data_IF_749786401805
#
_entry.id   IF_749786401805
#
_cell.length_a   1.000
_cell.length_b   1.000
_cell.length_c   1.000
_cell.angle_alpha   90.00
_cell.angle_beta   90.00
_cell.angle_gamma   90.00
#
_symmetry.space_group_name_H-M   'P 1'
#
loop_
_entity.id
_entity.type
_entity.pdbx_description
1 polymer ?
#
# COMPACT_ATOMS: atom_id res chain seq x y z
N UNK A 1 8.63 18.60 6.42
CA UNK A 1 7.35 18.05 6.50
C UNK A 1 5.89 18.38 7.04
N UNK A 2 5.00 17.63 6.04
CA UNK A 2 3.80 18.45 6.18
C UNK A 2 2.39 18.00 7.28
N UNK A 3 3.28 16.80 8.66
CA UNK A 3 2.06 16.18 9.23
C UNK A 3 1.02 17.07 9.62
N UNK A 4 1.64 18.64 10.16
CA UNK A 4 0.57 19.51 10.73
C UNK A 4 -0.71 19.87 9.60
N UNK A 5 -0.23 19.42 8.37
CA UNK A 5 -1.19 19.44 7.12
C UNK A 5 -1.83 18.75 6.81
N UNK A 6 -2.17 17.57 7.50
CA UNK A 6 -2.82 16.33 6.78
C UNK A 6 -4.07 16.00 8.14
N UNK A 7 -5.36 15.60 7.76
CA UNK A 7 -6.51 15.50 9.07
C UNK A 7 -7.35 14.53 8.07
N UNK A 8 -8.39 14.33 8.71
CA UNK A 8 -9.59 13.49 8.16
C UNK A 8 -10.37 13.83 6.91
N UNK A 9 -10.30 14.81 7.38
CA UNK A 9 -11.39 15.91 6.16
C UNK A 9 -10.66 17.03 5.43
N UNK A 10 -11.25 17.67 4.26
CA UNK A 10 -10.32 18.42 3.88
C UNK A 10 -11.09 19.70 3.98
N UNK A 11 -10.17 20.78 5.32
CA UNK A 11 -10.65 21.80 5.27
C UNK A 11 -9.42 23.04 5.34
N UNK A 12 -9.76 24.28 5.88
CA UNK A 12 -9.07 25.44 6.83
C UNK A 12 -8.87 25.29 7.95
N UNK A 13 -7.44 25.38 8.50
CA UNK A 13 -7.06 25.72 9.86
C UNK A 13 -7.76 27.26 10.11
N UNK A 14 -7.65 27.65 11.27
CA UNK A 14 -7.88 28.93 12.07
C UNK A 14 -6.91 30.13 11.51
N UNK A 15 -5.66 29.47 10.98
CA UNK A 15 -4.91 30.91 9.51
C UNK A 15 -5.49 30.92 8.30
N UNK A 16 -6.46 29.95 7.86
CA UNK A 16 -6.32 29.48 6.59
C UNK A 16 -5.66 29.37 5.76
N UNK A 17 -4.80 28.55 6.50
CA UNK A 17 -3.94 27.28 5.55
C UNK A 17 -4.92 25.69 5.03
N UNK A 18 -4.80 25.43 3.88
CA UNK A 18 -5.02 24.18 4.08
C UNK A 18 -4.96 22.86 4.77
N UNK A 19 -5.67 22.45 4.78
CA UNK A 19 -5.29 20.63 5.50
C UNK A 19 -6.15 19.35 4.56
N UNK A 20 -5.10 18.98 4.07
CA UNK A 20 -5.57 17.56 3.61
C UNK A 20 -5.59 16.48 4.25
N UNK A 21 -6.54 15.20 3.08
CA UNK A 21 -6.70 13.64 3.47
C UNK A 21 -5.56 13.43 3.22
N UNK A 22 -4.85 12.07 4.21
CA UNK A 22 -4.17 11.17 3.60
C UNK A 22 -4.22 11.10 1.63
N UNK A 23 -5.59 10.71 1.68
CA UNK A 23 -5.52 10.33 -0.18
C UNK A 23 -5.14 11.26 -0.80
N UNK A 24 -4.87 12.59 -0.19
CA UNK A 24 -4.57 13.65 -1.32
C UNK A 24 -3.27 13.50 -1.63
N UNK A 25 -2.59 13.08 -0.74
CA UNK A 25 -1.00 12.94 -0.25
C UNK A 25 -0.31 11.61 -1.27
N UNK A 26 -1.08 11.01 -1.19
CA UNK A 26 -1.29 9.83 -2.41
C UNK A 26 -1.35 9.99 -3.54
N UNK A 27 -1.86 11.14 -4.19
CA UNK A 27 -2.18 11.68 -5.37
C UNK A 27 -0.88 12.36 -6.13
N UNK A 28 0.05 13.03 -4.82
CA UNK A 28 1.47 13.61 -5.19
C UNK A 28 2.37 12.33 -4.65
N UNK A 29 2.15 11.48 -4.03
CA UNK A 29 3.53 10.83 -3.83
C UNK A 29 3.95 9.69 -5.25
N UNK A 30 5.47 10.29 -5.58
CA UNK A 30 5.69 9.48 -6.65
C UNK A 30 6.17 7.96 -6.12
N UNK A 31 6.44 7.75 -4.69
CA UNK A 31 6.60 6.70 -4.20
C UNK A 31 6.53 5.98 -2.61
N UNK A 32 5.86 5.67 -1.98
CA UNK A 32 5.47 4.79 -0.74
C UNK A 32 6.65 4.13 -0.13
N UNK A 33 7.04 4.57 1.22
CA UNK A 33 7.64 3.65 2.20
C UNK A 33 7.14 3.58 3.12
N UNK A 34 7.15 1.96 3.52
CA UNK A 34 6.94 1.13 5.01
C UNK A 34 7.26 0.49 5.64
N UNK A 35 8.12 1.20 6.43
CA UNK A 35 9.20 0.68 7.19
C UNK A 35 9.10 -0.08 8.37
N UNK A 36 7.60 -0.34 8.59
CA UNK A 36 7.09 -0.97 9.98
C UNK A 36 7.42 -2.03 10.22
N UNK A 37 8.28 -2.06 11.42
CA UNK A 37 8.80 -3.61 12.29
C UNK A 37 7.91 -4.11 12.13
N UNK A 38 6.40 -4.20 12.65
CA UNK A 38 5.54 -5.28 13.28
C UNK A 38 4.10 -4.53 12.63
N UNK A 39 3.07 -5.06 11.65
CA UNK A 39 2.04 -4.48 11.90
C UNK A 39 1.19 -5.86 12.00
N UNK A 40 -0.04 -5.44 11.94
CA UNK A 40 -1.58 -6.56 11.76
C UNK A 40 -1.32 -7.31 10.47
N UNK A 41 -1.81 -6.69 9.85
CA UNK A 41 -2.20 -6.70 7.95
C UNK A 41 -1.14 -5.64 7.43
N UNK A 42 -1.72 -4.33 7.53
CA UNK A 42 -0.87 -2.57 6.92
C UNK A 42 -1.63 -2.84 5.77
N UNK A 43 -3.13 -1.67 6.60
CA UNK A 43 -4.06 -1.68 5.40
C UNK A 43 -3.63 -0.36 4.01
N UNK A 44 -2.43 0.35 4.77
CA UNK A 44 -1.46 1.76 4.01
C UNK A 44 -0.68 1.08 2.95
N UNK A 45 -0.47 -0.50 2.84
CA UNK A 45 0.18 -0.96 1.56
C UNK A 45 -0.85 -0.86 0.72
N UNK A 46 -2.33 -1.57 1.58
CA UNK A 46 -2.85 -1.63 0.02
C UNK A 46 -3.96 -0.54 -0.76
N UNK A 47 -3.84 0.77 0.32
CA UNK A 47 -4.22 1.67 0.01
C UNK A 47 -3.09 2.44 -0.92
N UNK A 48 -1.51 2.26 -0.95
CA UNK A 48 -0.29 2.60 -2.24
C UNK A 48 -0.76 1.57 -2.93
N UNK A 49 -1.17 0.29 -3.24
CA UNK A 49 -1.14 0.04 -4.45
C UNK A 49 -2.58 0.32 -5.03
N UNK A 50 -3.62 1.09 -4.15
CA UNK A 50 -4.96 1.25 -4.46
C UNK A 50 -4.55 2.77 -5.50
N UNK A 51 -3.88 3.48 -5.13
CA UNK A 51 -3.61 4.49 -5.83
C UNK A 51 -2.03 4.78 -6.69
N UNK A 52 -2.20 3.58 -6.96
CA UNK A 52 -1.01 3.20 -7.93
C UNK A 52 0.12 3.59 -7.90
N UNK A 53 0.85 3.63 -6.47
CA UNK A 53 2.37 4.04 -6.29
C UNK A 53 3.56 2.72 -6.37
N UNK A 54 4.40 2.84 -6.11
CA UNK A 54 4.93 1.82 -6.09
C UNK A 54 5.61 1.95 -4.51
N UNK A 55 6.25 0.90 -3.95
CA UNK A 55 6.23 0.62 -2.24
C UNK A 55 7.27 -0.33 -2.14
N UNK A 56 8.40 0.13 -1.29
CA UNK A 56 9.12 -0.13 -0.38
C UNK A 56 8.76 -0.51 1.29
N UNK A 57 8.93 -2.20 1.11
CA UNK A 57 8.16 -2.51 2.63
C UNK A 57 9.12 -3.10 3.48
N UNK A 58 9.03 -3.46 4.55
CA UNK A 58 9.88 -4.09 5.56
C UNK A 58 9.08 -5.40 5.94
N UNK A 59 9.66 -6.29 5.57
CA UNK A 59 9.22 -7.68 5.38
C UNK A 59 9.20 -8.13 6.81
N UNK A 60 7.70 -7.62 7.74
CA UNK A 60 7.19 -7.70 8.86
C UNK A 60 6.27 -9.54 9.20
N UNK A 61 6.11 -10.14 9.45
CA UNK A 61 5.81 -11.85 9.95
C UNK A 61 4.65 -11.67 9.13
N UNK A 62 3.52 -10.79 9.15
CA UNK A 62 2.54 -11.24 8.35
C UNK A 62 2.34 -10.87 7.21
N UNK A 63 3.21 -10.01 6.37
CA UNK A 63 3.39 -9.69 5.18
C UNK A 63 4.37 -10.78 4.59
N UNK A 64 5.22 -11.51 5.17
CA UNK A 64 6.05 -12.68 4.75
C UNK A 64 4.84 -14.10 4.99
N UNK A 65 4.25 -14.06 5.68
CA UNK A 65 3.08 -15.33 5.57
C UNK A 65 2.14 -15.10 4.66
N UNK A 66 1.51 -14.21 4.55
CA UNK A 66 -0.11 -14.19 3.86
C UNK A 66 -0.06 -12.90 2.56
N UNK A 67 1.18 -11.91 2.51
CA UNK A 67 0.74 -11.09 1.67
C UNK A 67 1.98 -10.88 0.54
N UNK A 68 3.49 -11.70 1.16
CA UNK A 68 4.56 -11.69 -0.05
C UNK A 68 4.17 -13.10 -1.05
N UNK A 69 3.36 -14.11 -0.66
CA UNK A 69 3.19 -15.08 -1.73
C UNK A 69 2.37 -15.05 -2.44
N UNK A 70 1.65 -14.10 -2.66
CA UNK A 70 0.42 -13.47 -3.44
C UNK A 70 1.47 -12.98 -4.89
N UNK A 71 2.50 -12.75 -5.16
CA UNK A 71 3.31 -12.08 -5.92
C UNK A 71 3.38 -10.64 -5.97
N UNK A 72 2.98 -10.14 -5.37
CA UNK A 72 3.48 -8.77 -4.89
C UNK A 72 4.62 -8.10 -5.99
N UNK A 73 5.07 -7.42 -6.99
CA UNK A 73 6.08 -6.47 -7.38
C UNK A 73 6.52 -5.63 -6.14
N UNK A 74 7.00 -5.99 -5.20
CA UNK A 74 7.33 -4.50 -3.92
C UNK A 74 8.64 -4.98 -3.94
N UNK A 75 9.62 -3.92 -3.53
CA UNK A 75 10.79 -3.15 -2.96
C UNK A 75 10.95 -4.03 -1.50
N UNK A 76 11.62 -4.76 -0.86
CA UNK A 76 11.12 -5.17 0.75
C UNK A 76 12.75 -5.15 1.20
N UNK A 77 13.00 -4.79 2.05
CA UNK A 77 13.87 -4.72 3.41
C UNK A 77 13.25 -6.07 4.42
N UNK A 78 14.69 -5.51 5.01
CA UNK A 78 14.62 -6.58 6.20
C UNK A 78 15.47 -5.89 7.23
N UNK A 79 14.63 -4.89 7.66
CA UNK A 79 14.81 -3.72 8.73
C UNK A 79 15.48 -2.45 8.16
N UNK A 80 16.47 -2.80 7.61
CA UNK A 80 17.16 -1.65 6.82
C UNK A 80 17.09 -1.45 5.46
N UNK A 81 17.79 -0.26 4.88
CA UNK A 81 18.08 -0.41 3.33
C UNK A 81 19.30 -0.34 2.85
N UNK A 82 19.86 -1.17 2.17
CA UNK A 82 20.76 -1.43 1.10
C UNK A 82 21.36 -0.47 0.28
N UNK A 83 22.69 -0.13 0.10
CA UNK A 83 22.85 0.67 -1.06
C UNK A 83 22.53 0.17 -2.60
N UNK A 84 22.34 -1.42 -2.68
CA UNK A 84 21.30 -1.52 -3.88
C UNK A 84 20.08 -2.30 -4.05
N UNK A 85 19.13 -1.51 -2.47
CA UNK A 85 17.57 -1.38 -2.80
C UNK A 85 17.64 -0.38 -3.07
N UNK A 86 18.44 1.11 -2.63
CA UNK A 86 18.63 2.31 -2.81
C UNK A 86 18.55 2.58 -4.16
N UNK A 87 19.07 2.04 -4.99
CA UNK A 87 19.23 2.33 -6.45
C UNK A 87 18.42 1.31 -7.11
N UNK A 88 17.49 0.28 -6.64
CA UNK A 88 16.58 -0.19 -7.50
C UNK A 88 14.96 0.57 -7.27
N UNK A 89 15.16 1.96 -5.89
CA UNK A 89 14.53 2.89 -5.77
C UNK A 89 14.59 3.65 -6.92
N UNK A 90 15.90 4.13 -6.96
CA UNK A 90 16.15 5.11 -8.12
C UNK A 90 15.90 4.49 -9.67
N UNK A 91 16.23 3.22 -9.73
CA UNK A 91 15.50 2.46 -11.06
C UNK A 91 14.15 3.27 -11.66
N UNK A 92 12.86 2.54 -10.35
CA UNK A 92 11.79 2.59 -10.40
C UNK A 92 11.67 4.09 -10.66
N UNK A 93 11.82 5.08 -10.07
CA UNK A 93 11.68 6.27 -9.62
C UNK A 93 12.02 7.32 -11.46
N UNK A 94 12.83 6.43 -12.25
CA UNK A 94 13.28 7.48 -13.21
C UNK A 94 13.21 6.43 -14.41
N UNK A 95 12.69 5.23 -14.26
CA UNK A 95 12.29 4.81 -15.13
C UNK A 95 10.42 4.42 -15.35
N UNK A 96 9.90 5.06 -16.07
CA UNK A 96 8.53 5.05 -15.89
C UNK A 96 7.80 3.82 -16.75
N UNK A 97 8.31 3.06 -17.48
CA UNK A 97 7.79 2.24 -18.20
C UNK A 97 8.18 1.08 -17.06
N UNK A 98 8.95 0.89 -16.40
CA UNK A 98 9.24 -0.09 -15.46
C UNK A 98 8.32 0.01 -13.93
N UNK A 99 8.03 1.39 -13.44
CA UNK A 99 7.12 1.71 -12.82
C UNK A 99 5.77 1.64 -13.53
N UNK A 100 5.02 1.71 -14.38
CA UNK A 100 3.92 1.42 -14.96
C UNK A 100 3.23 -0.19 -14.57
N UNK A 101 4.48 -0.73 -15.17
CA UNK A 101 4.41 -2.31 -15.34
C UNK A 101 4.01 -2.68 -14.06
N UNK A 102 5.32 -2.53 -12.91
CA UNK A 102 5.49 -2.86 -11.17
C UNK A 102 3.69 -2.37 -10.64
N UNK A 103 2.91 -0.91 -10.88
CA UNK A 103 2.13 -0.38 -10.27
C UNK A 103 0.83 -1.51 -10.65
N UNK A 104 0.67 -1.42 -12.31
CA UNK A 104 -0.94 -2.06 -12.50
C UNK A 104 -0.79 -3.67 -12.41
N UNK A 105 0.56 -4.38 -12.15
CA UNK A 105 0.68 -5.37 -12.20
C UNK A 105 0.15 -5.74 -10.31
N UNK A 106 0.86 -5.11 -9.36
CA UNK A 106 0.50 -5.04 -8.34
C UNK A 106 -1.34 -4.43 -7.82
N UNK A 107 -1.73 -3.69 -8.63
CA UNK A 107 -3.12 -3.55 -8.65
C UNK A 107 -3.90 -4.36 -9.06
N UNK A 108 -3.83 -5.60 -10.01
CA UNK A 108 -4.44 -6.66 -10.52
C UNK A 108 -3.86 -7.85 -9.55
N UNK A 109 -3.17 -7.75 -8.53
CA UNK A 109 -2.90 -9.00 -7.64
C UNK A 109 -3.78 -8.65 -6.40
N UNK A 110 -3.76 -7.07 -6.32
CA UNK A 110 -4.73 -6.93 -4.96
C UNK A 110 -6.15 -6.82 -5.39
N UNK A 111 -6.43 -7.00 -6.87
CA UNK A 111 -8.25 -7.00 -7.15
C UNK A 111 -8.53 -8.06 -7.06
N UNK A 112 -7.36 -9.37 -7.32
CA UNK A 112 -8.01 -10.71 -6.95
C UNK A 112 -7.83 -11.37 -5.81
N UNK A 113 -7.34 -10.60 -4.86
CA UNK A 113 -7.20 -11.31 -3.17
C UNK A 113 -7.74 -9.97 -2.23
N UNK A 114 -7.84 -8.71 -2.78
CA UNK A 114 -8.71 -8.06 -1.55
C UNK A 114 -9.34 -7.18 -2.35
N UNK A 115 -9.84 -7.59 -2.95
CA UNK A 115 -11.23 -6.70 -3.71
C UNK A 115 -12.79 -7.09 -2.94
N UNK A 116 -13.23 -5.82 -2.97
CA UNK A 116 -14.86 -5.83 -2.10
C UNK A 116 -15.78 -7.23 -2.50
N UNK A 117 -15.36 -7.77 -3.77
CA UNK A 117 -16.03 -9.17 -4.36
C UNK A 117 -15.59 -10.20 -3.64
N UNK A 118 -13.99 -10.42 -3.22
CA UNK A 118 -13.79 -11.53 -2.80
C UNK A 118 -13.77 -11.50 -1.34
N UNK A 119 -14.23 -10.36 -0.76
CA UNK A 119 -14.25 -10.09 1.13
C UNK A 119 -15.46 -10.76 0.96
N UNK A 120 -16.78 -10.26 0.03
CA UNK A 120 -18.13 -10.66 0.30
C UNK A 120 -17.96 -11.91 -0.30
N UNK A 121 -17.94 -12.78 -1.10
CA UNK A 121 -17.92 -14.11 -1.43
C UNK A 121 -17.22 -14.57 -0.40
N UNK A 122 -16.19 -14.44 0.55
CA UNK A 122 -15.68 -15.25 2.12
C UNK A 122 -16.75 -15.00 2.75
N UNK A 123 -16.93 -14.24 3.08
CA UNK A 123 -18.03 -13.67 3.82
C UNK A 123 -19.43 -14.59 4.19
N UNK A 124 -19.92 -14.69 2.55
CA UNK A 124 -20.87 -15.37 1.94
C UNK A 124 -20.94 -17.02 2.65
N UNK A 125 -19.35 -17.67 2.21
CA UNK A 125 -18.91 -18.88 2.32
C UNK A 125 -18.85 -19.37 3.64
N UNK A 126 -18.00 -18.35 4.52
CA UNK A 126 -17.94 -18.46 6.15
C UNK A 126 -19.46 -18.37 6.68
N UNK A 127 -20.42 -17.58 6.87
CA UNK A 127 -22.09 -17.51 7.20
C UNK A 127 -22.33 -18.77 7.08
N UNK A 128 -22.77 -19.47 5.34
CA UNK A 128 -23.27 -20.65 5.18
C UNK A 128 -22.71 -21.59 6.00
N UNK A 129 -20.88 -21.43 6.40
CA UNK A 129 -20.21 -22.80 7.19
C UNK A 129 -20.93 -22.83 8.77
N UNK A 130 -21.09 -21.66 8.66
CA UNK A 130 -22.31 -21.35 10.72
C UNK A 130 -23.68 -21.55 10.63
N UNK A 131 -24.42 -21.45 9.55
CA UNK A 131 -25.39 -21.91 9.42
C UNK A 131 -26.43 -22.89 9.00
N UNK A 132 -25.76 -23.59 8.20
CA UNK A 132 -26.01 -24.62 7.25
C UNK A 132 -27.00 -24.83 6.13
N UNK A 133 -26.81 -22.70 5.56
CA UNK A 133 -27.63 -22.85 4.59
C UNK A 133 -26.35 -22.21 3.70
#
# INVERSE_FOLDING_TARGET
VVADRVGEVRQRDSEGRKIYTLWDLYHHADFVTYPSLYEGFGNALLEAIYFRKPVLINRYSIFVRDIEPKGFKLLTMDGFVTPSLAGRVRQILTNKKLREEIVDHNYAVARQFYSYSVVRSNLRAFISSLTGY
#
